data_IF_652840002189
#
_entry.id   IF_652840002189
#
_cell.length_a   1.000
_cell.length_b   1.000
_cell.length_c   1.000
_cell.angle_alpha   90.00
_cell.angle_beta   90.00
_cell.angle_gamma   90.00
#
_symmetry.space_group_name_H-M   'P 1'
#
loop_
_entity.id
_entity.type
_entity.pdbx_description
1 polymer ?
#
# COMPACT_ATOMS: atom_id res chain seq x y z
N UNK A 1 -5.41 26.45 -15.85
CA UNK A 1 -5.72 25.42 -16.73
C UNK A 1 -7.03 25.96 -16.16
N UNK A 2 -8.34 25.52 -17.54
CA UNK A 2 -9.49 25.33 -16.67
C UNK A 2 -9.78 23.84 -16.23
N UNK A 3 -10.04 23.84 -14.80
CA UNK A 3 -10.69 22.61 -14.34
C UNK A 3 -12.05 22.15 -14.35
N UNK A 4 -11.63 21.01 -15.41
CA UNK A 4 -13.10 20.64 -15.92
C UNK A 4 -13.33 19.90 -15.12
N UNK A 5 -14.65 20.48 -14.49
CA UNK A 5 -15.55 20.26 -12.94
C UNK A 5 -16.10 18.41 -13.40
N UNK A 6 -15.89 17.56 -12.64
CA UNK A 6 -16.24 16.45 -13.40
C UNK A 6 -16.93 16.03 -12.29
N UNK A 7 -17.46 16.67 -11.04
CA UNK A 7 -18.77 16.56 -10.10
C UNK A 7 -19.10 17.50 -9.10
N UNK A 8 -19.77 18.56 -9.14
CA UNK A 8 -20.30 19.44 -8.28
C UNK A 8 -21.56 18.45 -7.50
N UNK A 9 -21.33 18.89 -5.63
CA UNK A 9 -22.43 18.27 -4.68
C UNK A 9 -22.01 19.59 -3.56
N UNK A 10 -23.34 20.11 -3.08
CA UNK A 10 -22.87 20.90 -1.78
C UNK A 10 -23.91 20.04 -0.39
N UNK A 11 -22.90 20.38 0.60
CA UNK A 11 -23.35 20.09 1.98
C UNK A 11 -23.31 21.33 2.90
N UNK A 12 -24.40 21.50 3.37
CA UNK A 12 -24.94 22.49 4.57
C UNK A 12 -23.83 22.00 5.89
N UNK A 13 -23.28 23.26 6.57
CA UNK A 13 -22.39 22.62 7.87
C UNK A 13 -23.53 22.74 9.20
N UNK A 14 -23.30 21.40 9.92
CA UNK A 14 -23.91 21.34 11.32
C UNK A 14 -23.88 22.74 12.12
N UNK A 15 -24.10 22.89 13.39
CA UNK A 15 -23.88 23.48 14.00
C UNK A 15 -22.48 23.43 15.00
N UNK A 16 -21.73 22.09 14.62
CA UNK A 16 -20.87 21.69 15.20
C UNK A 16 -19.78 21.42 14.45
N UNK A 17 -19.97 22.24 12.86
CA UNK A 17 -19.29 21.96 12.08
C UNK A 17 -18.78 21.30 10.89
N UNK A 18 -19.61 20.62 11.37
CA UNK A 18 -19.86 18.73 10.36
C UNK A 18 -20.68 19.15 9.33
N UNK A 19 -20.00 18.10 8.34
CA UNK A 19 -20.63 18.09 6.89
C UNK A 19 -20.82 16.39 6.82
N UNK A 20 -21.83 15.87 5.84
CA UNK A 20 -21.59 14.79 5.63
C UNK A 20 -20.85 14.68 4.11
N UNK A 21 -20.41 13.80 3.81
CA UNK A 21 -20.05 13.53 2.81
C UNK A 21 -21.00 13.10 1.63
N UNK A 22 -21.09 13.65 0.10
CA UNK A 22 -22.54 13.51 -0.82
C UNK A 22 -22.20 12.10 -1.58
N UNK A 23 -23.41 11.63 -1.50
CA UNK A 23 -23.27 10.41 -2.15
C UNK A 23 -22.45 10.44 -3.58
N UNK A 24 -22.30 10.92 -4.37
CA UNK A 24 -21.45 11.01 -5.65
C UNK A 24 -20.41 11.26 -5.17
N UNK A 25 -19.80 12.21 -4.44
CA UNK A 25 -18.61 12.70 -3.83
C UNK A 25 -17.50 10.80 -2.92
N UNK A 26 -18.56 10.39 -2.42
CA UNK A 26 -18.01 9.55 -1.65
C UNK A 26 -17.88 8.24 -2.90
N UNK A 27 -18.79 7.99 -3.93
CA UNK A 27 -18.30 7.08 -4.91
C UNK A 27 -16.99 7.55 -5.51
N UNK A 28 -16.83 9.00 -5.81
CA UNK A 28 -15.63 9.45 -6.73
C UNK A 28 -14.41 8.67 -5.51
N UNK A 29 -14.14 9.45 -4.78
CA UNK A 29 -13.35 8.58 -3.73
C UNK A 29 -13.06 7.49 -3.32
N UNK A 30 -14.24 6.73 -3.48
CA UNK A 30 -14.14 5.29 -3.21
C UNK A 30 -14.18 4.97 -1.45
N UNK A 31 -15.03 5.85 -0.89
CA UNK A 31 -14.94 6.29 0.81
C UNK A 31 -15.72 4.99 1.09
N UNK A 32 -15.52 4.42 2.13
CA UNK A 32 -15.66 3.55 2.87
C UNK A 32 -16.17 3.78 4.17
N UNK A 33 -16.81 3.49 5.11
CA UNK A 33 -16.79 3.17 6.71
C UNK A 33 -15.63 3.97 7.33
N UNK A 34 -15.98 4.76 8.32
CA UNK A 34 -14.71 4.98 8.62
C UNK A 34 -12.84 5.11 7.92
N UNK A 35 -13.41 5.32 7.02
CA UNK A 35 -12.18 5.83 6.10
C UNK A 35 -11.92 7.14 6.51
N UNK A 36 -10.67 7.22 6.41
CA UNK A 36 -9.69 8.80 6.72
C UNK A 36 -10.19 9.31 5.54
N UNK A 37 -10.23 11.04 5.81
CA UNK A 37 -10.26 11.72 4.42
C UNK A 37 -8.84 12.81 4.96
N UNK A 38 -8.68 13.03 3.67
CA UNK A 38 -7.18 13.92 3.93
C UNK A 38 -7.97 15.34 3.14
N UNK A 39 -7.77 16.53 3.44
CA UNK A 39 -7.98 17.83 3.36
C UNK A 39 -6.74 18.33 2.92
N UNK A 40 -6.27 19.30 1.54
CA UNK A 40 -5.38 19.89 1.77
C UNK A 40 -6.02 21.73 0.92
N UNK A 41 -5.45 22.39 1.79
CA UNK A 41 -5.93 24.36 1.90
C UNK A 41 -4.93 24.58 0.44
N UNK A 42 -5.17 24.87 -0.24
CA UNK A 42 -4.13 25.36 -1.67
C UNK A 42 -3.75 26.64 -1.47
N UNK A 43 -2.97 27.43 -2.10
CA UNK A 43 -2.77 28.56 -2.04
C UNK A 43 -3.35 29.69 -2.71
N UNK A 44 -4.09 29.06 -3.40
CA UNK A 44 -5.99 30.00 -4.21
C UNK A 44 -6.94 29.54 -3.23
N UNK A 45 -6.68 29.11 -2.18
CA UNK A 45 -7.74 29.08 -1.13
C UNK A 45 -8.51 28.30 -1.52
N UNK A 46 -8.60 27.26 -2.06
CA UNK A 46 -9.47 25.81 -3.21
C UNK A 46 -8.72 24.75 -1.80
N UNK A 47 -10.16 24.17 -1.74
CA UNK A 47 -9.61 22.86 -0.35
C UNK A 47 -9.50 21.50 -1.86
N UNK A 48 -8.84 20.58 -1.57
CA UNK A 48 -8.82 19.20 -2.30
C UNK A 48 -8.89 18.68 -1.44
N UNK A 49 -10.05 17.61 -1.40
CA UNK A 49 -10.45 16.31 -0.67
C UNK A 49 -9.71 15.42 -1.32
N UNK A 50 -9.41 14.54 -0.49
CA UNK A 50 -9.12 12.89 -1.12
C UNK A 50 -8.97 12.01 -0.31
N UNK A 51 -8.77 10.74 -0.57
CA UNK A 51 -8.86 9.40 0.58
C UNK A 51 -7.33 9.39 1.18
N UNK A 52 -7.75 9.34 2.24
CA UNK A 52 -6.45 9.21 3.38
C UNK A 52 -5.96 7.79 3.07
N UNK A 53 -4.77 7.33 2.49
CA UNK A 53 -4.53 5.95 2.20
C UNK A 53 -3.80 5.66 3.65
N UNK A 54 -4.19 4.63 4.35
CA UNK A 54 -3.88 4.37 5.36
C UNK A 54 -2.28 3.68 5.17
N UNK A 55 -1.13 4.73 5.12
CA UNK A 55 0.00 3.96 4.95
C UNK A 55 0.77 3.56 6.41
N UNK A 56 -0.15 1.89 6.36
CA UNK A 56 0.59 1.07 7.33
C UNK A 56 1.74 0.99 6.32
N UNK A 57 3.23 1.89 6.57
CA UNK A 57 4.24 1.60 6.56
C UNK A 57 5.11 0.36 7.82
N UNK A 58 5.30 -0.38 6.87
CA UNK A 58 5.92 -1.51 7.99
C UNK A 58 7.19 -0.40 8.73
N UNK A 59 7.10 -0.47 10.01
CA UNK A 59 7.92 0.47 10.60
C UNK A 59 9.32 -0.26 10.66
N UNK A 60 9.36 -1.32 10.50
CA UNK A 60 11.15 -1.80 10.10
C UNK A 60 11.64 -1.83 8.89
N UNK A 61 10.68 -2.04 7.82
CA UNK A 61 11.12 -1.93 6.10
C UNK A 61 11.75 -1.57 5.65
N UNK A 62 11.68 0.37 6.23
CA UNK A 62 12.90 1.11 5.96
C UNK A 62 14.26 0.85 6.75
N UNK A 63 14.31 0.55 7.87
CA UNK A 63 15.71 0.26 8.04
C UNK A 63 16.03 -1.22 7.57
N UNK A 64 15.38 -2.23 7.47
CA UNK A 64 16.04 -3.12 6.88
C UNK A 64 16.44 -2.65 5.84
N UNK A 65 16.05 -2.03 4.69
CA UNK A 65 16.25 -1.46 3.63
C UNK A 65 17.28 -0.74 3.19
N UNK A 66 17.74 -0.03 4.18
CA UNK A 66 19.08 0.70 5.00
C UNK A 66 19.92 0.27 4.86
N UNK A 67 19.67 -1.01 5.90
CA UNK A 67 20.96 -1.74 6.58
C UNK A 67 21.55 -2.69 4.91
N UNK A 68 20.76 -2.74 4.33
CA UNK A 68 20.94 -3.69 2.95
C UNK A 68 21.66 -2.44 2.23
N UNK A 69 21.53 -1.83 1.69
CA UNK A 69 21.92 -0.87 1.27
C UNK A 69 23.52 -0.52 1.75
N UNK A 70 23.43 -0.67 3.18
CA UNK A 70 24.70 -0.10 3.63
C UNK A 70 25.75 -1.37 3.09
N UNK A 71 25.28 -2.43 3.52
CA UNK A 71 26.35 -3.54 2.92
C UNK A 71 26.75 -3.88 1.88
N UNK A 72 25.18 -3.65 0.95
CA UNK A 72 25.62 -3.72 -0.48
C UNK A 72 26.89 -2.53 -1.10
N UNK A 73 26.72 -1.38 -0.31
CA UNK A 73 27.59 -0.56 -1.00
C UNK A 73 29.69 -0.75 -0.45
N UNK A 74 29.32 -1.79 0.72
CA UNK A 74 30.35 -1.26 2.04
C UNK A 74 30.96 -2.64 1.39
N UNK A 75 30.61 -4.12 0.69
CA UNK A 75 30.36 -5.38 0.48
C UNK A 75 30.21 -5.93 -1.53
N UNK A 76 30.80 -4.70 -2.16
CA UNK A 76 30.12 -4.91 -3.26
C UNK A 76 30.47 -6.59 -4.02
N UNK A 77 31.36 -6.96 -3.59
CA UNK A 77 32.35 -8.41 -4.23
C UNK A 77 30.95 -9.28 -3.35
N UNK A 78 30.13 -9.41 -2.75
CA UNK A 78 29.29 -10.22 -2.46
C UNK A 78 28.48 -10.06 -3.42
N UNK A 79 28.11 -8.88 -4.16
CA UNK A 79 26.89 -9.18 -5.20
C UNK A 79 27.02 -9.98 -6.24
N UNK A 80 27.25 -11.17 -6.20
CA UNK A 80 27.26 -12.49 -7.20
C UNK A 80 25.89 -12.42 -8.47
N UNK A 81 26.41 -12.69 -9.42
CA UNK A 81 24.86 -12.98 -10.19
C UNK A 81 24.67 -14.58 -9.88
N UNK A 82 23.43 -14.72 -10.29
CA UNK A 82 23.19 -16.18 -9.96
C UNK A 82 23.40 -17.77 -10.91
N UNK A 83 24.11 -18.16 -10.49
CA UNK A 83 24.83 -19.30 -11.24
C UNK A 83 23.54 -20.57 -11.95
N UNK A 84 24.54 -20.95 -13.00
CA UNK A 84 23.38 -21.82 -13.91
C UNK A 84 23.29 -22.75 -13.14
N UNK A 85 24.42 -23.54 -12.13
CA UNK A 85 24.29 -24.61 -11.51
C UNK A 85 23.22 -24.09 -10.28
N UNK A 86 23.12 -23.08 -9.57
CA UNK A 86 22.34 -22.49 -8.48
C UNK A 86 20.99 -22.41 -8.91
N UNK A 87 20.42 -21.70 -10.50
CA UNK A 87 19.02 -21.67 -11.07
C UNK A 87 18.89 -24.09 -11.00
N UNK A 88 19.54 -24.40 -11.63
CA UNK A 88 19.17 -25.79 -11.91
C UNK A 88 19.04 -26.38 -10.34
N UNK A 89 19.68 -26.27 -9.54
CA UNK A 89 19.37 -26.54 -8.09
C UNK A 89 18.39 -26.07 -7.02
N UNK A 90 17.83 -24.86 -7.49
CA UNK A 90 16.56 -24.24 -7.48
C UNK A 90 15.31 -24.55 -7.61
N UNK A 91 15.43 -25.11 -9.12
CA UNK A 91 14.33 -25.63 -10.34
C UNK A 91 14.09 -27.25 -9.53
N UNK A 92 15.27 -27.80 -9.09
CA UNK A 92 14.92 -29.27 -8.35
C UNK A 92 14.82 -29.60 -7.29
N UNK A 93 14.81 -28.01 -6.66
CA UNK A 93 14.62 -28.13 -5.24
C UNK A 93 12.98 -27.86 -4.78
N UNK A 94 12.49 -27.16 -5.79
CA UNK A 94 11.16 -26.46 -5.91
C UNK A 94 9.79 -27.33 -6.73
N UNK A 95 10.73 -28.25 -7.37
CA UNK A 95 9.48 -28.73 -8.75
C UNK A 95 8.14 -29.52 -8.25
N UNK A 96 8.15 -30.08 -6.56
CA UNK A 96 7.40 -30.63 -6.38
C UNK A 96 6.44 -29.84 -5.87
N UNK A 97 6.92 -28.50 -5.30
CA UNK A 97 5.79 -27.61 -4.71
C UNK A 97 5.37 -26.50 -5.21
N UNK A 98 4.06 -26.56 -5.12
CA UNK A 98 3.20 -25.44 -5.37
C UNK A 98 2.28 -24.65 -5.09
N UNK A 99 2.98 -23.64 -5.22
CA UNK A 99 2.44 -22.07 -4.54
C UNK A 99 1.34 -21.27 -5.08
N UNK A 100 0.10 -21.21 -4.32
CA UNK A 100 -0.46 -19.84 -4.80
C UNK A 100 -0.22 -18.91 -4.21
N UNK A 101 0.37 -18.15 -4.96
CA UNK A 101 0.98 -16.15 -3.87
C UNK A 101 -0.29 -15.75 -3.74
N UNK A 102 -1.89 -15.33 -4.97
CA UNK A 102 -2.94 -15.18 -4.27
C UNK A 102 -3.31 -16.16 -3.08
N UNK A 103 -3.77 -16.70 -2.59
CA UNK A 103 -4.00 -17.79 -1.31
C UNK A 103 -3.63 -16.65 -0.23
N UNK A 104 -4.95 -16.30 0.41
CA UNK A 104 -4.60 -15.68 1.93
C UNK A 104 -3.95 -16.26 2.73
N UNK A 105 -2.72 -16.07 3.53
CA UNK A 105 -2.33 -16.96 4.79
C UNK A 105 -3.09 -17.77 5.59
N UNK A 106 -2.74 -18.73 6.41
CA UNK A 106 -3.93 -19.86 7.11
C UNK A 106 -3.66 -18.97 7.97
N UNK A 107 -5.12 -18.33 9.21
CA UNK A 107 -4.98 -17.84 10.18
C UNK A 107 -3.96 -18.53 11.73
N UNK A 108 -4.15 -19.67 11.43
CA UNK A 108 -3.27 -20.56 12.42
C UNK A 108 -2.36 -21.94 11.59
N UNK A 109 -1.24 -21.73 11.65
CA UNK A 109 -0.23 -23.38 11.54
C UNK A 109 -1.11 -24.05 11.82
N UNK A 110 -1.49 -25.51 10.58
CA UNK A 110 -1.71 -26.52 10.84
C UNK A 110 -0.99 -27.62 12.04
N UNK A 111 -2.04 -28.36 12.96
CA UNK A 111 -1.04 -29.31 14.16
C UNK A 111 0.03 -30.06 13.26
N UNK A 112 1.03 -30.33 13.45
CA UNK A 112 1.73 -31.06 13.29
C UNK A 112 0.77 -32.81 13.83
N UNK A 113 0.43 -33.56 12.75
CA UNK A 113 -0.10 -34.98 12.91
C UNK A 113 1.12 -35.87 13.15
N UNK A 114 0.84 -36.16 14.40
CA UNK A 114 1.70 -37.26 14.65
C UNK A 114 2.06 -38.49 14.04
#
# INVERSE_FOLDING_TARGET
MLTQVALEAESTLTDRFQTTVPGPVRQALHLGKKDKIKYVIQADGSVLMQRAEAVDADPVLEQFLSFLAVDMQQHPEKLQPLTASMRQSVASLVADVNIDLDTPLPDELPAEDE
#
